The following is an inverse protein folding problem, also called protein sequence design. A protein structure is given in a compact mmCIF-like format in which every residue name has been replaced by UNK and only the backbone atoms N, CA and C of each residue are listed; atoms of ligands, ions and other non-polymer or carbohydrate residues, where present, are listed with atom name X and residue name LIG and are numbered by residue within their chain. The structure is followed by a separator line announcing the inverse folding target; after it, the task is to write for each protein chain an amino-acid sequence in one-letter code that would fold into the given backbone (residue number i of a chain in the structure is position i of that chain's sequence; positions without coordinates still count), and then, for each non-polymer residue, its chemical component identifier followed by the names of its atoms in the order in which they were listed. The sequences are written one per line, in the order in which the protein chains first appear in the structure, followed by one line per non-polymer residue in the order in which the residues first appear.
data_IF_575909412337
#
_entry.id   IF_575909412337
#
_cell.length_a   1.000
_cell.length_b   1.000
_cell.length_c   1.000
_cell.angle_alpha   90.00
_cell.angle_beta   90.00
_cell.angle_gamma   90.00
#
_symmetry.space_group_name_H-M   'P 1'
#
loop_
_entity.id
_entity.type
_entity.pdbx_description
1 polymer ?
#
# COMPACT_ATOMS: atom_id res chain seq x y z
N UNK A 1 -4.12 -14.18 2.94
CA UNK A 1 -2.98 -12.91 3.14
C UNK A 1 -2.99 -11.66 2.48
N UNK A 2 -3.76 -11.02 1.78
CA UNK A 2 -3.48 -9.95 1.26
C UNK A 2 -2.78 -9.10 1.36
N UNK A 3 -1.19 -9.69 0.29
CA UNK A 3 -0.13 -8.71 0.29
C UNK A 3 -0.79 -7.15 0.05
N UNK A 4 -0.85 -6.50 0.69
CA UNK A 4 -0.90 -4.61 0.82
C UNK A 4 0.43 -4.89 -0.25
N UNK A 5 0.62 -4.01 -1.28
CA UNK A 5 1.61 -3.89 -1.69
C UNK A 5 2.28 -2.61 -1.79
N UNK A 6 2.96 -3.23 -0.18
CA UNK A 6 4.38 -3.06 -0.06
C UNK A 6 5.01 -3.44 -1.38
N UNK A 7 4.85 -3.36 -2.59
CA UNK A 7 5.42 -3.84 -3.78
C UNK A 7 7.36 -3.88 -4.07
N UNK A 8 7.12 -5.20 -3.51
CA UNK A 8 8.43 -5.81 -3.78
C UNK A 8 8.57 -6.37 -4.97
N UNK A 9 8.44 -5.48 -6.37
CA UNK A 9 8.95 -6.02 -7.47
C UNK A 9 10.51 -5.97 -7.14
N UNK A 10 10.90 -6.79 -7.69
CA UNK A 10 12.44 -7.47 -7.77
C UNK A 10 13.02 -6.37 -8.80
N UNK A 11 13.47 -5.49 -7.91
CA UNK A 11 14.24 -4.12 -8.93
C UNK A 11 15.45 -4.84 -9.37
N UNK A 12 16.09 -5.00 -10.59
CA UNK A 12 17.36 -5.45 -10.59
C UNK A 12 18.19 -4.48 -9.98
N UNK A 13 19.04 -4.96 -10.04
CA UNK A 13 20.19 -4.19 -9.42
C UNK A 13 20.97 -2.87 -9.67
N UNK A 14 20.36 -1.66 -9.61
CA UNK A 14 20.69 -0.36 -10.54
C UNK A 14 22.38 -0.24 -10.14
N UNK A 15 23.00 -0.14 -11.27
CA UNK A 15 24.58 0.14 -11.04
C UNK A 15 24.77 1.27 -10.05
N UNK A 16 26.02 1.29 -9.19
CA UNK A 16 26.25 1.82 -7.92
C UNK A 16 26.98 3.05 -8.13
N UNK A 17 26.54 3.90 -9.40
CA UNK A 17 27.52 5.00 -9.84
C UNK A 17 25.90 6.13 -9.91
N UNK A 18 24.94 5.69 -9.77
CA UNK A 18 23.54 6.47 -9.95
C UNK A 18 23.22 6.67 -8.24
N UNK A 19 23.63 5.99 -7.29
CA UNK A 19 23.66 6.35 -5.87
C UNK A 19 24.36 7.28 -5.52
N UNK A 20 25.38 7.46 -6.17
CA UNK A 20 25.82 8.99 -5.69
C UNK A 20 25.70 10.03 -6.24
N UNK A 21 25.42 9.97 -7.42
CA UNK A 21 25.10 11.91 -7.80
C UNK A 21 23.52 12.15 -7.45
N UNK A 22 22.65 11.33 -6.96
CA UNK A 22 21.51 11.85 -6.39
C UNK A 22 21.54 12.49 -4.92
N UNK A 23 22.43 11.90 -4.09
CA UNK A 23 22.81 12.23 -2.62
C UNK A 23 23.37 13.50 -2.44
N UNK A 24 23.81 14.17 -3.83
CA UNK A 24 24.91 15.42 -3.39
C UNK A 24 23.86 16.41 -3.38
N UNK A 25 22.49 16.08 -3.79
CA UNK A 25 21.61 17.30 -4.28
C UNK A 25 20.58 17.72 -3.03
N UNK A 26 20.92 17.09 -1.75
CA UNK A 26 20.51 17.05 -0.83
C UNK A 26 20.41 18.18 -0.15
N UNK A 27 19.65 19.21 0.27
CA UNK A 27 20.18 20.41 1.30
C UNK A 27 20.22 21.67 -0.13
N UNK A 28 20.57 20.84 -1.80
CA UNK A 28 20.66 22.34 -2.59
C UNK A 28 18.73 22.35 -2.52
N UNK A 29 18.93 23.87 -3.56
CA UNK A 29 17.35 24.10 -3.60
C UNK A 29 16.87 23.36 -4.65
N UNK A 30 15.63 23.04 -4.45
CA UNK A 30 14.88 21.82 -5.60
C UNK A 30 14.85 22.25 -6.89
N UNK A 31 14.47 23.81 -6.98
CA UNK A 31 13.76 24.75 -8.22
C UNK A 31 15.35 24.81 -9.12
N UNK A 32 16.80 24.70 -8.44
CA UNK A 32 17.66 24.83 -9.22
C UNK A 32 18.47 23.26 -9.91
N UNK A 33 17.47 22.09 -9.34
CA UNK A 33 17.26 20.85 -10.17
C UNK A 33 16.97 20.49 -11.65
N UNK A 34 17.57 20.05 -12.27
CA UNK A 34 17.68 19.95 -13.98
C UNK A 34 16.18 19.17 -14.45
N UNK A 35 15.83 17.81 -12.66
CA UNK A 35 15.32 17.21 -13.16
C UNK A 35 14.09 17.23 -12.68
N UNK A 36 14.30 18.03 -11.60
CA UNK A 36 12.83 19.13 -11.08
C UNK A 36 12.27 19.67 -11.88
N UNK A 37 12.61 20.65 -12.09
CA UNK A 37 12.47 22.12 -13.79
C UNK A 37 11.99 20.95 -15.09
N UNK A 38 12.81 19.60 -15.29
CA UNK A 38 11.77 18.77 -16.43
C UNK A 38 10.29 18.13 -15.82
N UNK A 39 10.32 17.92 -14.34
CA UNK A 39 9.32 17.28 -13.49
C UNK A 39 7.68 18.43 -14.23
N UNK A 40 8.79 19.80 -14.04
CA UNK A 40 7.68 21.04 -13.52
C UNK A 40 6.93 20.97 -14.86
N UNK A 41 7.84 21.41 -15.76
CA UNK A 41 7.76 21.41 -17.33
C UNK A 41 6.81 20.41 -17.97
N UNK A 42 7.06 19.20 -17.89
CA UNK A 42 6.20 18.08 -18.03
C UNK A 42 4.70 17.93 -17.83
N UNK A 43 4.42 18.26 -15.72
CA UNK A 43 3.73 18.85 -14.98
C UNK A 43 1.97 19.74 -15.92
N UNK A 44 3.33 20.85 -16.35
CA UNK A 44 2.50 22.11 -17.25
C UNK A 44 2.07 21.87 -18.28
N UNK A 45 2.82 20.68 -19.34
CA UNK A 45 2.44 20.26 -20.87
C UNK A 45 0.81 20.07 -20.17
N UNK A 46 0.83 18.60 -19.20
CA UNK A 46 -0.47 18.23 -19.25
C UNK A 46 -1.59 19.14 -18.48
N UNK A 47 -1.56 19.71 -18.18
CA UNK A 47 -2.07 20.91 -17.95
C UNK A 47 -2.90 20.83 -16.71
N UNK A 48 -3.83 22.00 -16.08
CA UNK A 48 -4.10 21.22 -14.82
C UNK A 48 -3.25 22.36 -13.76
N UNK A 49 -2.09 22.56 -14.13
CA UNK A 49 -1.04 23.65 -13.33
C UNK A 49 -0.56 24.53 -13.61
N UNK A 50 -0.51 25.60 -13.28
CA UNK A 50 0.50 26.64 -13.84
C UNK A 50 1.87 26.88 -12.94
N UNK A 51 3.03 26.92 -14.23
CA UNK A 51 4.54 26.52 -13.55
C UNK A 51 4.71 27.47 -11.90
N UNK A 52 3.82 28.78 -11.91
CA UNK A 52 4.48 29.34 -10.75
C UNK A 52 3.66 29.05 -9.59
N UNK A 53 2.41 27.77 -9.37
CA UNK A 53 2.01 27.06 -8.79
C UNK A 53 2.83 25.69 -8.10
N UNK A 54 3.52 25.36 -9.12
CA UNK A 54 4.75 24.30 -9.11
C UNK A 54 5.98 24.97 -8.13
N UNK A 55 6.01 25.97 -8.75
CA UNK A 55 7.60 26.96 -8.29
C UNK A 55 7.24 26.72 -6.81
N UNK A 56 6.21 27.54 -6.14
CA UNK A 56 5.70 27.62 -5.30
C UNK A 56 5.61 26.19 -4.43
N UNK A 57 5.14 25.40 -4.85
CA UNK A 57 4.87 23.76 -4.31
C UNK A 57 6.49 23.21 -3.75
N UNK A 58 7.19 23.07 -4.57
CA UNK A 58 8.60 22.89 -4.69
C UNK A 58 9.31 23.63 -3.72
N UNK A 59 9.24 24.88 -3.73
CA UNK A 59 9.92 26.33 -3.32
C UNK A 59 9.24 25.82 -1.58
N UNK A 60 8.38 25.11 -0.97
CA UNK A 60 7.80 25.40 0.22
C UNK A 60 7.93 23.59 0.58
N UNK A 61 8.34 23.02 -0.32
CA UNK A 61 8.95 21.82 0.27
C UNK A 61 10.06 21.57 0.95
N UNK A 62 10.22 20.28 2.19
CA UNK A 62 11.31 20.03 2.91
C UNK A 62 11.73 19.16 2.79
N UNK A 63 12.78 18.39 2.14
CA UNK A 63 13.69 17.72 1.80
C UNK A 63 13.96 16.47 3.06
N UNK A 64 13.25 15.42 3.25
CA UNK A 64 13.47 14.84 4.68
C UNK A 64 15.02 13.91 4.48
N UNK A 65 15.94 14.00 4.48
CA UNK A 65 16.94 12.72 4.33
C UNK A 65 17.12 12.10 5.16
N UNK A 66 15.96 11.12 6.08
CA UNK A 66 16.28 10.44 6.97
C UNK A 66 15.10 9.77 6.48
N UNK A 67 14.51 9.79 5.46
CA UNK A 67 13.39 8.82 4.93
C UNK A 67 14.22 8.28 4.03
N UNK A 68 15.26 8.75 3.33
CA UNK A 68 16.26 7.60 2.57
C UNK A 68 16.81 6.67 3.50
N UNK A 69 17.47 7.07 4.47
CA UNK A 69 18.04 6.00 5.85
C UNK A 69 16.96 5.05 6.31
N UNK A 70 15.39 5.41 6.35
CA UNK A 70 14.01 4.55 6.45
C UNK A 70 14.34 3.36 5.65
N UNK A 71 14.05 3.86 4.26
CA UNK A 71 14.05 2.96 2.67
C UNK A 71 15.09 2.49 2.72
N UNK A 72 15.88 3.00 3.14
CA UNK A 72 17.58 1.99 2.78
C UNK A 72 17.58 0.53 3.81
N UNK A 73 16.99 0.84 5.16
CA UNK A 73 16.85 0.05 6.02
C UNK A 73 16.45 -1.43 5.50
N UNK A 74 17.37 -2.34 5.63
CA UNK A 74 16.57 -3.86 4.88
C UNK A 74 14.96 -4.55 5.67
N UNK A 75 14.03 -4.36 4.82
CA UNK A 75 12.40 -4.71 4.92
C UNK A 75 12.95 -6.28 5.52
N UNK A 76 12.96 -5.78 6.85
CA UNK A 76 13.36 -7.16 7.70
C UNK A 76 12.13 -8.42 7.63
N UNK A 77 11.99 -9.06 6.29
CA UNK A 77 11.19 -9.89 6.14
C UNK A 77 11.46 -10.84 7.63
N UNK A 78 10.37 -10.13 8.31
CA UNK A 78 10.23 -11.60 9.36
C UNK A 78 9.64 -12.71 9.65
N UNK A 79 9.61 -13.79 10.17
CA UNK A 79 9.17 -14.82 10.39
C UNK A 79 7.39 -14.22 10.70
N UNK A 80 6.45 -15.57 10.02
CA UNK A 80 5.30 -14.75 10.16
C UNK A 80 4.70 -15.22 11.81
N UNK A 81 5.26 -15.86 12.82
CA UNK A 81 5.08 -15.78 14.55
C UNK A 81 5.46 -14.32 14.76
N UNK A 82 6.79 -13.74 14.20
CA UNK A 82 7.27 -12.69 15.09
C UNK A 82 5.76 -11.45 14.61
N UNK A 83 5.90 -11.23 13.46
CA UNK A 83 4.51 -10.54 12.52
C UNK A 83 3.48 -10.62 13.30
N UNK A 84 3.11 -12.22 13.57
CA UNK A 84 1.58 -12.45 14.04
C UNK A 84 1.90 -11.68 15.32
N UNK A 85 2.82 -11.56 15.99
CA UNK A 85 2.82 -11.41 17.37
C UNK A 85 2.69 -10.18 18.05
N UNK A 86 3.53 -8.86 16.94
CA UNK A 86 3.32 -7.52 16.75
C UNK A 86 1.80 -7.39 15.57
N UNK A 87 0.84 -8.03 15.23
CA UNK A 87 -0.19 -7.38 14.79
C UNK A 87 -1.42 -8.26 15.38
N UNK A 88 -1.07 -9.51 16.03
CA UNK A 88 -2.29 -9.71 16.43
C UNK A 88 -2.09 -10.05 18.08
N UNK A 89 -2.13 -8.54 18.43
CA UNK A 89 -1.67 -8.44 19.94
C UNK A 89 -3.41 -8.40 20.90
N UNK A 90 -3.43 -8.63 22.30
CA UNK A 90 -4.37 -8.25 22.57
C UNK A 90 -4.92 -7.02 22.98
N UNK A 91 -3.84 -5.77 22.90
CA UNK A 91 -4.85 -4.59 22.53
C UNK A 91 -5.01 -4.24 21.20
N UNK A 92 -4.46 -5.13 19.90
CA UNK A 92 -5.17 -4.26 18.98
C UNK A 92 -6.64 -5.86 18.73
N UNK A 93 -6.12 -5.98 19.26
CA UNK A 93 -7.76 -7.00 18.93
C UNK A 93 -8.57 -6.07 19.61
N UNK A 94 -8.76 -5.03 21.24
CA UNK A 94 -9.34 -4.62 22.07
C UNK A 94 -9.84 -2.99 20.92
N UNK A 95 -8.76 -2.85 20.17
CA UNK A 95 -8.82 -1.76 19.57
C UNK A 95 -9.88 -1.94 18.85
N UNK A 96 -9.38 -2.90 17.59
CA UNK A 96 -10.27 -3.59 16.59
C UNK A 96 -11.93 -3.71 17.03
N UNK A 97 -11.96 -4.61 18.20
CA UNK A 97 -13.74 -4.78 18.60
C UNK A 97 -14.03 -3.34 18.71
N UNK A 98 -13.47 -2.45 19.84
CA UNK A 98 -13.86 -1.34 20.07
C UNK A 98 -14.27 0.17 18.36
N UNK A 99 -13.65 -0.39 17.57
CA UNK A 99 -13.14 0.56 16.40
C UNK A 99 -14.90 -0.16 15.62
N UNK A 100 -14.83 -1.56 15.33
CA UNK A 100 -16.14 -2.34 14.58
C UNK A 100 -17.44 -1.94 15.50
N UNK A 101 -17.65 -1.75 16.93
CA UNK A 101 -18.64 -1.80 17.46
C UNK A 101 -18.92 -0.38 17.10
N UNK A 102 -17.94 0.76 17.20
CA UNK A 102 -18.20 2.21 17.09
C UNK A 102 -18.80 2.60 15.83
N UNK A 103 -18.72 1.60 14.75
CA UNK A 103 -18.68 1.88 13.51
C UNK A 103 -19.94 0.61 12.46
N UNK A 104 -20.14 -0.14 13.88
CA UNK A 104 -21.32 -1.40 12.70
C UNK A 104 -22.00 -1.09 11.89
N UNK A 105 -22.54 -0.47 11.56
CA UNK A 105 -23.73 0.37 10.48
C UNK A 105 -23.50 0.56 9.57
N UNK A 106 -22.41 1.43 9.24
CA UNK A 106 -21.85 1.62 7.76
C UNK A 106 -20.43 0.51 7.42
N UNK A 107 -19.95 -0.43 8.55
CA UNK A 107 -18.79 -0.94 8.22
C UNK A 107 -20.04 -2.00 7.62
N UNK A 108 -21.30 -2.46 8.05
CA UNK A 108 -21.77 -3.65 7.11
C UNK A 108 -22.91 -3.61 6.21
N UNK A 109 -23.35 -2.02 6.34
CA UNK A 109 -23.35 -1.36 4.99
C UNK A 109 -22.74 -1.65 3.70
N UNK A 110 -20.90 -1.00 3.81
CA UNK A 110 -20.22 -1.40 3.34
C UNK A 110 -19.98 -2.87 2.49
N UNK A 111 -19.81 -3.86 3.78
CA UNK A 111 -19.58 -4.74 3.18
C UNK A 111 -21.12 -5.62 3.00
N UNK A 112 -21.60 -5.45 2.67
CA UNK A 112 -23.23 -5.87 2.10
C UNK A 112 -23.31 -4.96 0.44
N UNK A 113 -22.68 -3.92 0.31
CA UNK A 113 -22.65 -3.33 -1.47
C UNK A 113 -21.56 -3.87 -1.44
N UNK A 114 -20.12 -4.11 -1.32
CA UNK A 114 -19.32 -4.57 -1.92
C UNK A 114 -18.93 -5.98 -1.88
N UNK A 115 -19.40 -6.77 -0.77
CA UNK A 115 -19.23 -8.28 -1.15
C UNK A 115 -18.18 -8.90 -0.25
N UNK A 116 -17.26 -7.70 0.62
CA UNK A 116 -16.35 -8.08 1.47
C UNK A 116 -17.10 -8.46 3.25
N UNK A 117 -16.08 -8.74 3.50
CA UNK A 117 -16.63 -9.00 5.09
C UNK A 117 -16.56 -8.08 5.82
N UNK A 118 -17.07 -7.31 6.29
CA UNK A 118 -16.84 -6.21 7.81
C UNK A 118 -15.39 -6.62 8.14
N UNK A 119 -15.20 -8.36 8.84
CA UNK A 119 -14.13 -8.72 9.88
C UNK A 119 -12.63 -8.23 8.75
N UNK A 120 -12.67 -8.54 7.83
CA UNK A 120 -11.33 -8.21 6.63
C UNK A 120 -11.08 -6.75 6.70
N UNK A 121 -12.43 -5.88 6.32
CA UNK A 121 -12.75 -4.50 6.36
C UNK A 121 -11.60 -3.84 7.56
N UNK A 122 -12.28 -4.39 8.65
CA UNK A 122 -11.48 -3.77 9.94
C UNK A 122 -9.80 -4.58 9.87
N UNK A 123 -9.83 -5.87 9.86
CA UNK A 123 -8.22 -6.37 9.78
C UNK A 123 -7.77 -5.54 9.21
N UNK A 124 -7.77 -5.04 7.81
CA UNK A 124 -6.77 -4.49 7.06
C UNK A 124 -6.73 -2.95 7.83
N UNK A 125 -7.49 -2.12 8.07
CA UNK A 125 -7.56 -1.15 8.55
C UNK A 125 -6.79 -1.22 10.13
N UNK A 126 -6.84 -2.27 10.81
CA UNK A 126 -5.86 -2.68 11.77
C UNK A 126 -4.72 -2.99 11.69
N UNK A 127 -3.90 -3.28 10.48
CA UNK A 127 -2.76 -3.97 10.25
C UNK A 127 -2.05 -2.75 9.98
N UNK A 128 -2.69 -2.02 8.99
CA UNK A 128 -2.13 -0.60 8.43
C UNK A 128 -1.85 0.49 9.97
N UNK A 129 -3.05 0.63 10.52
CA UNK A 129 -2.84 2.15 11.02
C UNK A 129 -3.11 1.97 12.23
N UNK A 130 -3.62 0.74 13.02
CA UNK A 130 -3.99 0.22 14.10
C UNK A 130 -5.37 1.47 14.35
N UNK A 131 -6.21 1.18 13.60
CA UNK A 131 -7.22 1.96 13.59
C UNK A 131 -7.76 3.35 13.49
N UNK A 132 -6.44 3.99 12.72
CA UNK A 132 -6.38 5.75 12.61
C UNK A 132 -5.35 5.80 14.00
N UNK A 133 -4.92 5.16 14.41
CA UNK A 133 -3.47 5.43 15.53
C UNK A 133 -2.36 5.71 15.17
N UNK A 134 -1.85 5.64 14.08
CA UNK A 134 -0.81 5.67 13.77
C UNK A 134 -0.65 5.60 11.95
N UNK A 135 -1.13 6.86 11.21
CA UNK A 135 -1.40 7.63 10.08
C UNK A 135 -0.20 7.92 9.56
N UNK A 136 0.94 7.84 10.06
CA UNK A 136 1.81 8.90 9.80
C UNK A 136 1.96 10.15 10.38
N UNK A 137 3.31 11.07 9.69
CA UNK A 137 3.40 12.30 10.40
C UNK A 137 4.21 13.42 9.15
N UNK A 138 4.46 12.64 8.63
CA UNK A 138 4.95 13.30 7.57
C UNK A 138 4.43 14.05 6.40
N UNK A 139 4.47 15.49 6.27
CA UNK A 139 3.86 15.87 4.99
C UNK A 139 3.78 15.18 3.61
N UNK A 140 3.08 14.92 3.34
CA UNK A 140 3.06 14.09 1.93
C UNK A 140 3.96 14.83 0.79
N UNK A 141 4.41 16.40 0.69
CA UNK A 141 4.65 16.81 -0.59
C UNK A 141 6.06 16.33 -0.11
N UNK A 142 6.77 16.75 1.19
CA UNK A 142 7.74 16.82 1.22
C UNK A 142 8.41 14.78 1.15
N UNK A 143 7.82 13.94 1.66
CA UNK A 143 8.17 12.75 1.32
C UNK A 143 8.20 12.35 0.14
N UNK A 144 7.41 12.40 -0.89
CA UNK A 144 7.25 12.43 -2.14
C UNK A 144 8.27 12.71 -3.15
N UNK A 145 8.51 14.18 -2.65
CA UNK A 145 9.21 14.81 -3.74
C UNK A 145 10.71 13.94 -3.07
N UNK A 146 10.86 13.97 -1.62
CA UNK A 146 12.04 13.55 -0.81
C UNK A 146 12.56 12.05 -1.93
N UNK A 147 11.28 11.40 -2.16
CA UNK A 147 11.78 10.19 -3.24
C UNK A 147 11.71 10.03 -4.22
N UNK A 148 10.99 10.89 -4.83
CA UNK A 148 11.09 11.12 -5.99
C UNK A 148 12.14 11.93 -6.49
N UNK A 149 13.02 12.64 -6.11
CA UNK A 149 14.22 13.00 -6.42
C UNK A 149 15.31 12.62 -5.70
N UNK A 150 15.49 12.12 -4.76
CA UNK A 150 16.74 12.17 -3.91
C UNK A 150 16.39 10.10 -3.67
N UNK A 151 15.73 9.46 -4.47
CA UNK A 151 15.62 8.02 -4.52
C UNK A 151 15.98 7.35 -5.16
N UNK A 152 17.03 7.07 -5.83
CA UNK A 152 17.65 6.62 -7.40
C UNK A 152 16.88 5.51 -7.60
N UNK A 153 16.70 4.36 -6.36
CA UNK A 153 16.14 2.92 -6.80
C UNK A 153 14.35 2.88 -7.40
N UNK A 154 13.70 3.86 -6.51
CA UNK A 154 12.07 3.92 -7.22
C UNK A 154 12.25 5.10 -7.76
N UNK A 155 12.74 6.37 -7.77
CA UNK A 155 12.75 7.61 -8.28
C UNK A 155 11.04 7.70 -9.19
N UNK A 156 11.28 6.98 -10.76
CA UNK A 156 10.43 7.03 -11.50
C UNK A 156 9.22 6.38 -10.74
N UNK A 157 9.06 5.70 -10.02
CA UNK A 157 7.64 5.44 -9.06
C UNK A 157 7.00 6.39 -8.38
N UNK A 158 7.72 7.29 -7.20
CA UNK A 158 7.88 7.84 -6.85
C UNK A 158 7.54 9.55 -7.36
N UNK A 159 8.10 9.53 -8.75
CA UNK A 159 7.59 10.90 -9.85
C UNK A 159 5.98 10.47 -9.81
N UNK A 160 5.94 9.44 -10.23
CA UNK A 160 3.94 9.21 -10.93
C UNK A 160 3.46 9.54 -9.47
N UNK A 161 3.82 8.95 -9.11
CA UNK A 161 3.32 9.07 -7.26
C UNK A 161 2.82 10.48 -6.70
N UNK A 162 4.38 11.15 -6.76
CA UNK A 162 4.08 12.27 -6.52
C UNK A 162 2.90 13.29 -7.71
N UNK A 163 2.87 12.68 -8.84
CA UNK A 163 2.44 13.59 -10.37
C UNK A 163 0.70 13.69 -9.44
N UNK A 164 0.46 12.29 -9.23
CA UNK A 164 -1.06 11.85 -8.46
C UNK A 164 -1.29 12.66 -7.27
N UNK A 165 -0.44 12.80 -6.29
CA UNK A 165 -0.39 13.69 -5.36
C UNK A 165 -1.33 14.80 -5.71
N UNK A 166 -0.20 15.80 -6.43
CA UNK A 166 -0.84 17.05 -7.08
C UNK A 166 -2.13 17.22 -7.84
N UNK A 167 -2.39 16.12 -8.04
CA UNK A 167 -3.52 16.04 -9.15
C UNK A 167 -4.69 15.78 -7.82
N UNK A 168 -4.94 14.72 -6.84
CA UNK A 168 -5.65 14.58 -6.05
C UNK A 168 -5.77 15.55 -5.06
N UNK A 169 -4.62 16.65 -4.57
CA UNK A 169 -5.03 17.55 -3.65
C UNK A 169 -5.90 18.81 -4.65
N UNK A 170 -5.36 19.02 -5.89
CA UNK A 170 -6.50 19.51 -6.77
C UNK A 170 -7.49 19.57 -7.23
N UNK A 171 -8.26 17.51 -6.75
CA UNK A 171 -9.59 17.35 -7.27
C UNK A 171 -10.50 18.00 -5.44
N UNK A 172 -9.70 17.32 -4.58
CA UNK A 172 -10.06 17.63 -3.34
C UNK A 172 -10.43 18.81 -3.06
N UNK A 173 -9.47 19.95 -3.88
CA UNK A 173 -9.34 21.38 -3.41
C UNK A 173 -9.02 21.47 -2.09
N UNK A 174 -8.06 21.03 -1.65
CA UNK A 174 -7.32 20.70 -0.18
C UNK A 174 -6.06 21.53 -0.91
N UNK A 175 -5.46 21.87 0.08
CA UNK A 175 -3.99 22.76 0.29
C UNK A 175 -3.04 21.28 0.32
N UNK A 176 -2.09 21.40 -1.00
CA UNK A 176 -1.23 20.40 -0.78
C UNK A 176 -0.18 20.46 0.66
N UNK A 177 0.10 21.04 1.41
CA UNK A 177 0.38 21.63 2.64
C UNK A 177 -0.31 20.59 3.57
N UNK A 178 -1.14 20.01 3.84
CA UNK A 178 -1.88 19.84 4.64
C UNK A 178 -2.38 18.23 4.80
N UNK A 179 -1.84 17.44 4.03
CA UNK A 179 -1.73 16.23 3.77
C UNK A 179 -0.71 15.67 4.63
N UNK A 180 -1.00 14.68 5.05
CA UNK A 180 -0.38 14.01 6.06
C UNK A 180 -0.16 12.13 6.22
N UNK A 181 0.80 11.37 5.82
CA UNK A 181 0.38 10.21 5.74
C UNK A 181 2.24 9.38 6.37
N UNK A 182 3.00 8.36 5.79
CA UNK A 182 3.61 8.16 5.92
C UNK A 182 5.00 8.29 5.51
N UNK A 183 6.51 7.93 6.04
CA UNK A 183 7.48 8.27 4.94
C UNK A 183 7.72 8.52 3.39
N UNK A 184 6.93 6.85 3.61
CA UNK A 184 6.96 6.69 1.83
C UNK A 184 5.81 6.96 1.11
N UNK A 185 4.63 8.14 1.78
CA UNK A 185 3.97 8.44 1.00
C UNK A 185 1.98 7.82 0.87
N UNK A 186 2.51 6.91 1.73
CA UNK A 186 0.69 6.07 1.76
C UNK A 186 -0.35 6.88 2.80
N UNK A 187 -1.11 6.99 2.82
CA UNK A 187 -2.32 7.85 3.30
C UNK A 187 -3.40 7.61 4.09
N UNK A 188 -4.02 8.08 4.83
CA UNK A 188 -5.03 8.10 5.52
C UNK A 188 -4.89 6.12 6.40
N UNK A 189 -6.38 6.14 6.95
CA UNK A 189 -6.39 4.98 7.56
C UNK A 189 -6.13 3.40 7.02
N UNK A 190 -6.44 4.08 5.60
CA UNK A 190 -6.08 2.26 4.89
C UNK A 190 -4.73 2.64 4.04
N UNK A 191 -3.37 3.39 4.58
CA UNK A 191 -2.06 3.47 3.95
C UNK A 191 -2.42 3.77 2.54
N UNK A 192 -3.13 3.80 1.60
CA UNK A 192 -3.21 3.97 0.01
C UNK A 192 -2.11 5.31 -0.22
N UNK A 193 -1.34 5.10 -1.24
CA UNK A 193 -0.52 5.55 -2.12
C UNK A 193 -1.48 6.80 -2.92
N UNK A 194 -1.32 7.98 -3.39
CA UNK A 194 -2.04 8.62 -4.24
C UNK A 194 -2.44 8.53 -5.02
N UNK A 195 -2.03 7.35 -6.05
CA UNK A 195 -2.70 6.99 -7.14
C UNK A 195 -3.61 5.67 -6.57
N UNK A 196 -3.65 5.14 -5.86
CA UNK A 196 -4.92 4.55 -5.25
C UNK A 196 -5.77 4.99 -5.13
N UNK A 197 -5.32 6.09 -4.58
CA UNK A 197 -6.68 6.80 -3.48
C UNK A 197 -7.08 7.76 -4.81
N UNK A 198 -6.80 8.16 -5.73
CA UNK A 198 -7.80 8.45 -6.71
C UNK A 198 -8.18 7.28 -7.66
N UNK A 199 -7.92 6.44 -7.68
CA UNK A 199 -8.31 5.16 -8.58
C UNK A 199 -9.46 4.42 -7.74
N UNK A 200 -9.41 4.30 -6.70
CA UNK A 200 -10.22 3.43 -5.77
C UNK A 200 -10.48 3.74 -4.07
N UNK A 201 -10.22 4.87 -3.67
CA UNK A 201 -11.34 5.84 -2.76
C UNK A 201 -12.68 6.12 -3.13
N UNK A 202 -13.67 6.43 -2.31
CA UNK A 202 -14.59 6.35 -2.41
C UNK A 202 -14.94 7.41 -1.16
N UNK A 203 -16.08 8.13 -1.75
CA UNK A 203 -17.00 9.11 -1.07
C UNK A 203 -18.15 8.27 -0.85
N UNK A 204 -18.25 7.75 0.07
CA UNK A 204 -19.25 7.09 1.02
C UNK A 204 -20.71 7.52 0.92
N UNK A 205 -20.53 9.07 2.19
CA UNK A 205 -22.08 9.58 1.96
C UNK A 205 -21.96 10.51 1.35
N UNK A 206 -21.33 10.69 0.08
CA UNK A 206 -21.63 12.07 -0.63
C UNK A 206 -21.52 13.39 -0.75
N UNK A 207 -20.39 13.39 0.11
CA UNK A 207 -20.26 14.96 1.00
C UNK A 207 -19.45 15.84 -0.05
N UNK A 208 -19.25 15.03 -1.24
CA UNK A 208 -18.19 15.62 -2.51
C UNK A 208 -16.70 15.66 -1.60
N UNK A 209 -16.01 14.30 -0.92
CA UNK A 209 -14.60 14.46 -0.58
C UNK A 209 -14.68 12.79 0.11
N UNK A 210 -13.28 12.34 -0.59
CA UNK A 210 -12.82 10.93 0.29
C UNK A 210 -12.19 10.89 1.07
N UNK A 211 -12.92 11.54 2.23
CA UNK A 211 -11.92 11.28 3.67
C UNK A 211 -11.37 9.86 4.01
N UNK A 212 -10.43 9.93 3.72
CA UNK A 212 -10.04 8.26 4.05
C UNK A 212 -9.19 8.51 5.39
N UNK A 213 -8.93 9.72 6.13
CA UNK A 213 -8.31 9.88 7.60
C UNK A 213 -9.54 9.85 8.45
N UNK A 214 -10.74 10.46 8.64
CA UNK A 214 -11.62 10.55 9.57
C UNK A 214 -12.84 9.86 9.19
N UNK A 215 -13.42 9.64 8.24
CA UNK A 215 -14.68 9.18 7.86
C UNK A 215 -14.63 7.78 7.56
N UNK A 216 -15.14 7.15 8.38
CA UNK A 216 -14.75 5.75 8.50
C UNK A 216 -15.88 4.91 7.54
N UNK A 217 -16.85 5.91 6.71
CA UNK A 217 -17.71 5.18 5.72
C UNK A 217 -16.65 5.35 4.74
N UNK A 218 -16.05 6.23 4.47
CA UNK A 218 -15.01 6.33 3.26
C UNK A 218 -14.05 5.83 3.31
N UNK A 219 -13.16 5.42 4.27
CA UNK A 219 -12.34 4.54 4.70
C UNK A 219 -12.72 2.89 4.43
N UNK A 220 -13.90 2.46 4.96
CA UNK A 220 -14.37 0.91 4.91
C UNK A 220 -14.60 0.66 3.36
N UNK A 221 -15.38 2.00 2.28
CA UNK A 221 -15.86 1.52 1.44
C UNK A 221 -14.75 1.87 0.47
N UNK A 222 -13.81 2.55 0.42
CA UNK A 222 -12.02 2.46 -0.10
C UNK A 222 -11.15 1.38 -0.05
N UNK A 223 -11.17 0.87 1.41
CA UNK A 223 -10.98 -0.29 1.44
C UNK A 223 -11.58 -1.58 0.84
N UNK A 224 -12.85 -1.52 0.91
CA UNK A 224 -14.15 -2.53 0.00
C UNK A 224 -13.79 -2.72 -1.45
N UNK A 225 -13.68 -1.22 -2.03
CA UNK A 225 -13.61 -1.34 -3.23
C UNK A 225 -12.29 -1.70 -3.90
N UNK A 226 -11.49 -1.40 -3.30
CA UNK A 226 -9.47 -1.46 -3.32
C UNK A 226 -9.43 -3.51 -3.80
N UNK A 227 -10.28 -3.85 -2.51
CA UNK A 227 -10.40 -5.24 -2.70
C UNK A 227 -11.19 -6.17 -4.11
N UNK A 228 -12.21 -5.22 -3.87
CA UNK A 228 -13.31 -6.18 -5.33
C UNK A 228 -12.48 -5.43 -6.91
N UNK A 229 -11.92 -4.47 -7.02
CA UNK A 229 -11.17 -4.03 -8.22
C UNK A 229 -9.81 -4.93 -8.22
N UNK A 230 -9.62 -5.54 -7.52
CA UNK A 230 -8.31 -6.60 -7.04
C UNK A 230 -8.54 -7.98 -7.12
N UNK A 231 -9.49 -8.30 -7.57
CA UNK A 231 -10.46 -9.42 -8.02
C UNK A 231 -11.30 -10.19 -6.69
N UNK A 232 -11.17 -9.67 -5.69
CA UNK A 232 -12.33 -10.45 -4.62
C UNK A 232 -13.59 -10.74 -4.97
N UNK A 233 -13.85 -12.22 -4.34
CA UNK A 233 -14.88 -12.98 -5.07
C UNK A 233 -15.40 -12.90 -3.85
N UNK A 234 -16.96 -12.88 -3.57
CA UNK A 234 -17.88 -12.86 -2.63
C UNK A 234 -18.22 -14.32 -2.35
N UNK A 235 -17.89 -14.80 -1.03
CA UNK A 235 -18.25 -16.51 -0.63
C UNK A 235 -16.84 -17.16 -1.00
N UNK A 236 -16.02 -16.62 -1.92
CA UNK A 236 -14.88 -17.71 -2.03
C UNK A 236 -13.67 -17.31 -0.62
N UNK A 237 -13.39 -18.91 0.03
CA UNK A 237 -12.27 -19.06 0.70
C UNK A 237 -10.97 -17.88 0.16
N UNK A 238 -10.48 -17.32 1.35
CA UNK A 238 -9.10 -16.75 1.11
C UNK A 238 -7.64 -17.18 1.63
N UNK A 239 -7.67 -18.32 2.17
CA UNK A 239 -6.65 -19.10 2.57
C UNK A 239 -7.42 -20.22 3.22
N UNK A 240 -7.01 -21.63 3.12
CA UNK A 240 -7.14 -22.88 2.95
C UNK A 240 -5.85 -23.72 3.89
N UNK A 241 -6.36 -24.43 5.08
CA UNK A 241 -4.53 -25.21 5.45
C UNK A 241 -4.80 -26.61 4.40
N UNK A 242 -3.27 -26.85 3.90
CA UNK A 242 -3.31 -27.81 3.29
C UNK A 242 -1.98 -28.85 3.87
N UNK A 243 -1.89 -30.12 3.68
CA UNK A 243 -0.84 -31.60 4.13
C UNK A 243 -0.32 -31.57 2.57
N UNK A 244 1.30 -31.31 2.58
CA UNK A 244 2.22 -32.01 2.02
C UNK A 244 3.28 -32.14 2.12
N UNK A 245 3.50 -33.56 1.21
CA UNK A 245 5.17 -33.70 1.29
C UNK A 245 5.66 -32.63 0.03
N UNK A 246 7.09 -32.11 0.85
CA UNK A 246 7.90 -31.13 -0.18
C UNK A 246 8.34 -31.84 -0.87
N UNK A 247 8.55 -31.88 -2.00
CA UNK A 247 9.53 -31.98 -3.61
C UNK A 247 10.51 -31.18 -3.80
N UNK A 248 10.64 -30.95 -4.91
CA UNK A 248 11.80 -30.38 -5.04
C UNK A 248 10.90 -29.39 -6.36
N UNK A 249 10.30 -30.02 -6.84
CA UNK A 249 8.91 -28.79 -7.55
C UNK A 249 8.34 -28.19 -6.77
N UNK A 250 7.53 -28.33 -5.52
CA UNK A 250 6.89 -27.60 -4.89
C UNK A 250 7.48 -26.46 -3.93
N UNK A 251 8.53 -26.81 -3.57
CA UNK A 251 9.76 -26.18 -3.38
C UNK A 251 10.04 -25.02 -4.13
N UNK A 252 10.01 -25.07 -5.44
CA UNK A 252 10.15 -23.86 -5.86
C UNK A 252 8.90 -23.39 -6.27
N UNK A 253 8.33 -23.64 -6.30
CA UNK A 253 6.47 -22.95 -6.22
C UNK A 253 6.73 -22.27 -4.90
N UNK A 254 6.97 -22.64 -3.95
CA UNK A 254 7.04 -21.67 -2.09
C UNK A 254 8.37 -20.83 -2.25
N UNK A 255 9.17 -20.61 -3.00
CA UNK A 255 10.24 -20.04 -3.34
C UNK A 255 10.07 -18.85 -4.46
N UNK A 256 9.04 -18.89 -5.46
CA UNK A 256 9.11 -18.18 -6.48
C UNK A 256 7.80 -17.16 -5.81
N UNK A 257 7.12 -17.16 -4.80
CA UNK A 257 6.00 -16.43 -3.70
C UNK A 257 5.02 -15.61 -4.49
N UNK A 258 4.71 -15.71 -5.90
CA UNK A 258 4.14 -13.90 -5.99
C UNK A 258 3.25 -14.33 -7.29
N UNK A 259 3.15 -15.09 -7.79
CA UNK A 259 2.49 -15.22 -9.55
C UNK A 259 1.21 -16.07 -9.20
N UNK A 260 -0.15 -15.39 -9.54
CA UNK A 260 -1.58 -16.44 -9.44
C UNK A 260 -1.09 -17.34 -10.78
N UNK A 261 -0.17 -17.83 -10.99
CA UNK A 261 -0.07 -18.78 -12.35
C UNK A 261 -0.80 -20.08 -12.06
N UNK A 262 -1.16 -20.93 -11.36
CA UNK A 262 -1.46 -21.82 -10.79
C UNK A 262 -2.92 -21.98 -10.18
N UNK A 263 -3.54 -23.18 -10.28
CA UNK A 263 -4.72 -23.84 -10.25
C UNK A 263 -4.50 -24.86 -8.88
N UNK A 264 -5.85 -24.85 -8.02
CA UNK A 264 -6.35 -25.81 -7.15
C UNK A 264 -5.78 -26.97 -7.69
N UNK A 265 -6.23 -27.52 -8.77
CA UNK A 265 -6.10 -28.35 -9.46
C UNK A 265 -4.71 -29.04 -9.90
N UNK A 266 -3.95 -27.66 -9.84
CA UNK A 266 -2.32 -28.17 -10.51
C UNK A 266 -1.80 -28.62 -9.13
N UNK A 267 -1.67 -27.42 -8.29
CA UNK A 267 -1.79 -28.35 -6.31
C UNK A 267 -1.86 -30.00 -6.20
N UNK A 268 -2.98 -29.83 -6.64
CA UNK A 268 -3.50 -31.36 -6.21
C UNK A 268 -2.92 -32.19 -6.81
N UNK A 269 -2.67 -32.51 -8.24
CA UNK A 269 -1.99 -32.77 -9.16
C UNK A 269 -0.53 -32.99 -8.54
N UNK A 270 0.29 -31.96 -8.41
CA UNK A 270 1.57 -32.29 -7.68
C UNK A 270 1.61 -32.99 -6.29
N UNK A 271 0.19 -33.40 -5.31
CA UNK A 271 0.15 -34.22 -4.57
C UNK A 271 -0.15 -33.48 -3.23
N UNK A 272 -0.58 -31.57 -3.43
CA UNK A 272 -0.98 -30.94 -2.59
C UNK A 272 -2.29 -31.89 -1.76
N UNK A 273 -2.83 -31.42 -0.55
CA UNK A 273 -3.97 -32.34 -0.16
C UNK A 273 -4.84 -30.92 0.15
N UNK A 274 -5.45 -30.13 -0.65
CA UNK A 274 -6.10 -29.01 -1.00
C UNK A 274 -7.77 -29.99 -0.51
N UNK A 275 -8.47 -29.60 0.74
CA UNK A 275 -9.93 -29.47 1.16
C UNK A 275 -11.34 -29.93 0.01
N UNK A 276 -11.92 -30.11 0.18
CA UNK A 276 -12.16 -30.84 -1.28
C UNK A 276 -13.56 -29.87 -1.90
N UNK A 277 -14.29 -28.99 -0.71
CA UNK A 277 -15.18 -28.14 -1.33
C UNK A 277 -14.33 -26.70 -1.81
N UNK A 278 -13.20 -26.81 -2.29
CA UNK A 278 -12.54 -25.89 -2.75
C UNK A 278 -12.21 -26.05 -4.11
N UNK A 279 -12.43 -25.66 -5.09
CA UNK A 279 -12.63 -26.25 -6.75
C UNK A 279 -11.38 -26.16 -7.50
N UNK A 280 -11.26 -27.05 -8.39
CA UNK A 280 -10.03 -27.40 -9.01
C UNK A 280 -9.69 -26.42 -10.32
N UNK A 281 -10.54 -25.32 -10.55
CA UNK A 281 -9.73 -24.23 -11.63
C UNK A 281 -10.10 -22.78 -10.88
N UNK A 282 -9.98 -23.03 -9.18
CA UNK A 282 -9.78 -21.84 -8.73
C UNK A 282 -8.20 -21.28 -8.55
N UNK A 283 -7.92 -19.94 -8.75
CA UNK A 283 -6.62 -19.94 -9.01
C UNK A 283 -6.05 -19.69 -7.70
N UNK A 284 -4.98 -20.66 -7.21
CA UNK A 284 -4.45 -20.01 -6.20
C UNK A 284 -2.69 -20.07 -5.86
N UNK A 285 -2.00 -19.96 -5.01
CA UNK A 285 -0.56 -19.56 -4.30
C UNK A 285 -0.55 -20.92 -3.41
N UNK A 286 0.60 -21.34 -3.03
CA UNK A 286 1.12 -21.85 -2.34
C UNK A 286 1.96 -21.14 -1.08
N UNK A 287 1.83 -20.92 0.16
CA UNK A 287 2.66 -20.18 1.42
C UNK A 287 2.87 -21.09 2.39
N UNK A 288 3.96 -21.06 2.93
CA UNK A 288 4.81 -21.48 3.68
C UNK A 288 4.49 -20.71 4.73
N UNK A 289 4.13 -20.53 5.72
CA UNK A 289 4.10 -19.62 7.10
C UNK A 289 5.01 -19.90 8.43
N UNK A 290 5.42 -19.21 9.22
CA UNK A 290 6.72 -20.07 9.69
C UNK A 290 6.13 -20.01 11.37
N UNK A 291 5.78 -21.05 11.83
CA UNK A 291 4.50 -20.90 13.18
C UNK A 291 4.94 -20.42 14.53
N UNK A 292 6.37 -20.98 14.56
CA UNK A 292 7.54 -21.24 15.27
C UNK A 292 8.80 -21.27 15.16
N UNK A 293 9.83 -20.59 15.77
CA UNK A 293 11.57 -20.71 15.32
C UNK A 293 11.67 -22.48 14.70
N UNK A 294 11.86 -22.40 13.63
CA UNK A 294 11.95 -23.77 12.58
C UNK A 294 10.53 -24.70 12.54
N UNK A 295 9.45 -24.32 12.81
CA UNK A 295 7.96 -24.78 12.88
C UNK A 295 7.45 -24.25 11.39
#
# INVERSE_FOLDING_TARGET
TVQTETAAETVPPVPTHQTHLDAQYIGQGLLTRPDVQRFISQRVARGGFSRPELEVFFGNVEQKPNIISIMDRPGTSRPWYEFRQNNVSGSRIQNGDRFWRNNVAVIDAVSQRYGVPSELIVAIVGIETNYGSNMGSFRLGDSLTTLAFSYPRRAEFFQKELDQFLQLAHEEKQDMFTFKGSYAGAMGMPQFMPSSYRQWAVDWDGDGHRDIWNNVGDVAASVANYMKQHGWQTGAPMAVPVQLNITPELQALLDAKTELNHTVGDFRRLGVQVPGHVADREKALLYQLEIAPGQ
#
